data_IF_027819122553
#
_entry.id   IF_027819122553
#
_cell.length_a   1.000
_cell.length_b   1.000
_cell.length_c   1.000
_cell.angle_alpha   90.00
_cell.angle_beta   90.00
_cell.angle_gamma   90.00
#
_symmetry.space_group_name_H-M   'P 1'
#
loop_
_entity.id
_entity.type
_entity.pdbx_description
1 polymer ?
#
# COMPACT_ATOMS: atom_id res chain seq x y z
N UNK A 1 -23.95 -16.14 16.75
CA UNK A 1 -24.17 -15.22 17.63
C UNK A 1 -24.37 -13.91 17.26
N UNK A 2 -24.74 -12.80 18.36
CA UNK A 2 -25.34 -11.54 17.91
C UNK A 2 -24.20 -10.93 17.46
N UNK A 3 -24.45 -9.46 16.64
CA UNK A 3 -23.22 -8.89 16.23
C UNK A 3 -22.06 -8.20 17.13
N UNK A 4 -23.19 -8.01 18.38
CA UNK A 4 -22.39 -7.75 19.47
C UNK A 4 -21.48 -8.08 19.81
N UNK A 5 -21.83 -9.63 20.17
CA UNK A 5 -21.05 -10.96 20.54
C UNK A 5 -20.29 -10.61 19.78
N UNK A 6 -20.44 -11.34 18.51
CA UNK A 6 -19.07 -11.35 17.50
C UNK A 6 -17.97 -10.18 17.48
N UNK A 7 -18.66 -8.74 17.74
CA UNK A 7 -17.16 -7.85 17.83
C UNK A 7 -16.54 -7.95 18.92
N UNK A 8 -17.46 -7.87 20.12
CA UNK A 8 -16.57 -8.27 21.65
C UNK A 8 -15.70 -9.49 21.35
N UNK A 9 -15.83 -10.54 20.75
CA UNK A 9 -14.82 -11.35 20.21
C UNK A 9 -13.70 -11.17 19.43
N UNK A 10 -14.06 -10.24 18.60
CA UNK A 10 -12.95 -9.72 17.76
C UNK A 10 -11.82 -8.80 18.77
N UNK A 11 -12.78 -8.17 19.43
CA UNK A 11 -11.81 -7.24 20.56
C UNK A 11 -11.24 -8.08 21.24
N UNK A 12 -11.82 -8.86 22.08
CA UNK A 12 -11.00 -10.02 23.34
C UNK A 12 -9.83 -10.60 22.88
N UNK A 13 -9.86 -11.33 21.12
CA UNK A 13 -9.07 -11.79 20.60
C UNK A 13 -7.95 -10.66 19.74
N UNK A 14 -8.22 -9.67 20.08
CA UNK A 14 -6.77 -8.66 19.29
C UNK A 14 -7.31 -9.32 17.59
N UNK A 15 -8.25 -8.92 17.24
CA UNK A 15 -8.66 -8.77 15.36
C UNK A 15 -9.31 -8.04 15.23
N UNK A 16 -9.36 -7.04 16.17
CA UNK A 16 -10.38 -5.77 15.37
C UNK A 16 -9.82 -4.67 16.83
N UNK A 17 -9.45 -3.30 16.57
CA UNK A 17 -9.01 -1.91 17.79
C UNK A 17 -10.72 -1.98 18.16
N UNK A 18 -10.98 -1.81 19.13
CA UNK A 18 -12.05 -1.28 19.81
C UNK A 18 -12.60 -0.32 19.54
N UNK A 19 -11.99 1.12 19.24
CA UNK A 19 -12.28 2.01 18.64
C UNK A 19 -13.22 1.82 17.46
N UNK A 20 -13.11 0.70 16.28
CA UNK A 20 -14.10 0.40 15.22
C UNK A 20 -14.86 0.03 15.68
N UNK A 21 -15.42 -0.39 17.47
CA UNK A 21 -16.92 -0.85 17.43
C UNK A 21 -17.85 0.29 17.34
N UNK A 22 -17.06 1.33 17.84
CA UNK A 22 -18.35 3.00 17.96
C UNK A 22 -18.02 3.19 16.23
N UNK A 23 -17.21 2.90 15.64
CA UNK A 23 -17.58 3.66 14.29
C UNK A 23 -18.74 2.39 13.64
N UNK A 24 -18.82 1.27 13.90
CA UNK A 24 -19.92 0.37 13.42
C UNK A 24 -21.13 1.07 14.18
N UNK A 25 -21.38 1.12 15.49
CA UNK A 25 -22.35 1.45 15.60
C UNK A 25 -23.03 2.89 15.74
N UNK A 26 -21.66 3.81 15.11
CA UNK A 26 -22.84 4.56 14.85
C UNK A 26 -23.24 4.92 12.75
N UNK A 27 -22.62 4.35 12.88
CA UNK A 27 -21.66 4.47 10.85
C UNK A 27 -22.76 3.51 10.50
N UNK A 28 -22.73 2.16 10.85
CA UNK A 28 -23.63 1.40 9.74
C UNK A 28 -24.89 0.88 10.96
N UNK A 29 -24.75 0.49 11.77
CA UNK A 29 -25.84 -0.20 12.93
C UNK A 29 -27.55 0.98 12.48
N UNK A 30 -27.21 2.29 12.20
CA UNK A 30 -28.31 2.75 12.23
C UNK A 30 -28.84 2.59 10.93
N UNK A 31 -28.34 2.13 10.00
CA UNK A 31 -29.21 2.36 8.65
C UNK A 31 -29.19 0.73 8.27
N UNK A 32 -28.60 -0.58 8.76
CA UNK A 32 -28.67 -1.61 8.51
C UNK A 32 -28.78 -2.57 9.82
N UNK A 33 -30.29 -3.36 10.03
CA UNK A 33 -30.90 -4.38 10.70
C UNK A 33 -30.04 -5.57 10.51
N UNK A 34 -29.29 -5.74 9.26
CA UNK A 34 -29.01 -7.30 9.11
C UNK A 34 -27.83 -7.85 10.18
N UNK A 35 -28.12 -8.51 10.60
CA UNK A 35 -26.68 -8.96 11.95
C UNK A 35 -25.89 -10.02 11.07
N UNK A 36 -25.71 -10.15 9.83
CA UNK A 36 -24.89 -10.72 9.18
C UNK A 36 -24.02 -9.25 8.48
N UNK A 37 -24.46 -8.73 7.74
CA UNK A 37 -24.38 -7.70 7.66
C UNK A 37 -23.17 -6.60 8.19
N UNK A 38 -23.70 -6.71 9.49
CA UNK A 38 -22.72 -5.75 10.72
C UNK A 38 -21.60 -6.59 11.38
N UNK A 39 -21.55 -7.87 10.86
CA UNK A 39 -20.87 -8.85 10.75
C UNK A 39 -19.43 -8.84 9.89
N UNK A 40 -20.33 -8.83 8.57
CA UNK A 40 -19.23 -8.61 7.42
C UNK A 40 -18.54 -7.40 7.31
N UNK A 41 -19.53 -6.21 8.41
CA UNK A 41 -18.71 -4.88 8.25
C UNK A 41 -17.61 -5.13 9.37
N UNK A 42 -17.49 -5.47 10.26
CA UNK A 42 -16.80 -6.01 11.20
C UNK A 42 -15.38 -6.95 10.79
N UNK A 43 -15.70 -7.69 9.98
CA UNK A 43 -14.58 -8.47 9.33
C UNK A 43 -13.83 -7.77 8.68
N UNK A 44 -14.37 -6.52 7.87
CA UNK A 44 -13.51 -5.36 7.25
C UNK A 44 -13.26 -5.05 8.37
N UNK A 45 -13.58 -4.37 9.21
CA UNK A 45 -12.24 -3.50 10.43
C UNK A 45 -11.97 -4.36 10.50
N UNK A 46 -12.04 -5.44 10.84
CA UNK A 46 -10.72 -6.35 11.30
C UNK A 46 -9.62 -6.19 10.26
N UNK A 47 -9.86 -6.54 8.82
CA UNK A 47 -8.91 -6.77 7.60
C UNK A 47 -8.13 -4.93 8.28
N UNK A 48 -8.69 -4.47 7.78
CA UNK A 48 -8.43 -3.07 7.78
C UNK A 48 -7.43 -2.70 9.28
N UNK A 49 -7.68 -3.64 10.25
CA UNK A 49 -6.60 -3.54 11.68
C UNK A 49 -5.28 -4.05 10.99
N UNK A 50 -5.24 -4.69 10.40
CA UNK A 50 -4.23 -5.69 9.95
C UNK A 50 -3.52 -4.57 8.67
N UNK A 51 -4.31 -3.54 8.03
CA UNK A 51 -3.00 -2.57 7.08
C UNK A 51 -3.73 -2.84 5.67
N UNK A 52 -5.39 -3.84 5.72
CA UNK A 52 -5.91 -4.22 4.28
C UNK A 52 -6.78 -3.44 4.28
N UNK A 53 -6.74 -2.43 2.58
CA UNK A 53 -7.50 -1.11 2.62
C UNK A 53 -8.85 -1.84 1.88
N UNK A 54 -8.91 -3.13 1.71
CA UNK A 54 -9.93 -3.98 0.90
C UNK A 54 -10.27 -5.11 1.60
N UNK A 55 -11.29 -5.51 1.15
CA UNK A 55 -12.21 -6.81 1.35
C UNK A 55 -12.24 -7.82 0.25
N UNK A 56 -11.88 -8.77 -0.45
CA UNK A 56 -12.48 -9.38 -1.23
C UNK A 56 -13.84 -9.55 -1.32
N UNK A 57 -14.52 -9.62 -1.93
CA UNK A 57 -15.86 -10.26 -2.17
C UNK A 57 -16.11 -11.51 -2.60
N UNK A 58 -15.21 -12.49 -2.93
CA UNK A 58 -14.96 -13.69 -3.74
C UNK A 58 -15.07 -15.02 -2.38
N UNK A 59 -14.64 -15.80 -3.00
CA UNK A 59 -14.99 -17.71 -2.05
C UNK A 59 -13.13 -16.73 -1.89
N UNK A 60 -12.49 -16.18 -2.19
CA UNK A 60 -11.13 -16.21 -1.20
C UNK A 60 -11.05 -15.90 0.26
N UNK A 61 -12.62 -15.19 0.21
CA UNK A 61 -12.66 -14.25 1.60
C UNK A 61 -12.88 -15.19 2.87
N UNK A 62 -13.94 -16.10 3.14
CA UNK A 62 -13.79 -17.28 3.70
C UNK A 62 -12.17 -17.96 4.11
N UNK A 63 -11.76 -18.46 3.24
CA UNK A 63 -10.45 -19.05 3.37
C UNK A 63 -9.55 -17.97 4.13
N UNK A 64 -9.27 -17.00 4.18
CA UNK A 64 -8.86 -15.89 4.84
C UNK A 64 -9.33 -15.29 6.31
N UNK A 65 -9.96 -15.55 6.13
CA UNK A 65 -11.19 -15.14 7.45
C UNK A 65 -10.70 -16.30 8.60
N UNK A 66 -11.09 -17.42 7.64
CA UNK A 66 -11.12 -19.12 8.87
C UNK A 66 -9.24 -19.28 8.78
N UNK A 67 -8.29 -18.60 8.18
CA UNK A 67 -6.46 -18.53 8.20
C UNK A 67 -6.55 -17.09 9.60
N UNK A 68 -7.02 -16.39 9.19
CA UNK A 68 -7.24 -15.02 10.60
C UNK A 68 -7.53 -15.30 11.97
N UNK A 69 -8.93 -16.38 11.93
CA UNK A 69 -8.98 -16.80 13.66
C UNK A 69 -8.51 -17.80 13.77
N UNK A 70 -7.45 -18.21 13.17
CA UNK A 70 -6.57 -19.83 13.67
C UNK A 70 -5.16 -19.10 14.25
N UNK A 71 -4.85 -17.63 14.12
CA UNK A 71 -3.24 -17.21 14.46
C UNK A 71 -2.54 -17.46 13.57
N UNK A 72 -2.77 -17.69 12.36
CA UNK A 72 -1.68 -17.67 11.56
C UNK A 72 -0.99 -16.54 11.22
N UNK A 73 -1.93 -15.34 11.39
CA UNK A 73 -1.33 -14.03 11.04
C UNK A 73 -1.46 -13.43 12.37
N UNK A 74 -0.22 -13.28 12.77
CA UNK A 74 0.43 -12.42 14.07
C UNK A 74 -0.74 -12.37 15.16
N UNK A 75 -0.49 -13.33 15.58
CA UNK A 75 -0.93 -13.49 17.44
C UNK A 75 0.69 -13.81 18.29
N UNK A 76 0.51 -12.82 18.93
CA UNK A 76 1.34 -13.34 20.60
C UNK A 76 0.51 -14.47 21.13
N UNK A 77 1.25 -15.54 21.13
CA UNK A 77 0.65 -16.69 22.14
C UNK A 77 0.35 -16.46 23.51
N UNK A 78 -0.80 -16.32 23.90
CA UNK A 78 -1.18 -15.74 25.47
C UNK A 78 -1.99 -17.08 25.63
N UNK A 79 -1.61 -17.55 26.70
CA UNK A 79 -2.18 -18.56 27.45
C UNK A 79 -3.60 -19.04 27.57
N UNK A 80 -4.32 -17.66 27.44
CA UNK A 80 -5.71 -17.10 27.68
C UNK A 80 -6.78 -17.66 26.86
N UNK A 81 -6.40 -18.22 25.45
CA UNK A 81 -6.98 -18.61 24.38
C UNK A 81 -7.81 -19.82 24.19
N UNK A 82 -9.21 -19.46 24.46
CA UNK A 82 -10.29 -20.32 24.28
C UNK A 82 -10.26 -20.98 22.23
N UNK A 83 -10.38 -21.81 22.24
CA UNK A 83 -9.89 -22.51 20.99
C UNK A 83 -11.43 -22.54 20.43
N UNK A 84 -12.56 -22.92 20.96
CA UNK A 84 -13.79 -23.23 20.97
C UNK A 84 -14.60 -22.05 20.28
N UNK A 85 -14.49 -20.53 21.23
CA UNK A 85 -14.98 -19.46 21.14
C UNK A 85 -14.31 -18.69 19.54
N UNK A 86 -12.43 -19.26 19.55
CA UNK A 86 -12.21 -18.58 17.85
C UNK A 86 -12.78 -19.34 16.79
N UNK A 87 -13.05 -20.76 16.94
CA UNK A 87 -14.20 -21.84 15.75
C UNK A 87 -15.22 -21.15 15.86
N UNK A 88 -16.03 -20.61 16.81
CA UNK A 88 -17.03 -19.96 16.96
C UNK A 88 -17.00 -18.92 15.99
N UNK A 89 -16.50 -18.29 16.17
CA UNK A 89 -16.05 -16.84 15.61
C UNK A 89 -15.81 -17.48 14.21
N UNK A 90 -15.02 -17.74 13.93
CA UNK A 90 -14.89 -18.09 12.57
C UNK A 90 -15.33 -19.01 11.88
N UNK A 91 -16.35 -19.35 12.19
CA UNK A 91 -17.75 -20.49 11.81
C UNK A 91 -18.90 -19.19 11.44
N UNK A 92 -19.01 -18.06 12.40
CA UNK A 92 -20.14 -17.31 12.36
C UNK A 92 -19.69 -16.49 11.20
N UNK A 93 -18.78 -15.82 11.00
CA UNK A 93 -18.23 -14.96 9.97
C UNK A 93 -18.07 -15.63 9.05
N UNK A 94 -17.63 -17.21 8.63
CA UNK A 94 -17.76 -17.57 7.45
C UNK A 94 -19.46 -17.82 6.86
N UNK A 95 -20.17 -17.95 7.91
CA UNK A 95 -21.85 -18.13 7.33
C UNK A 95 -22.35 -16.86 7.06
N UNK A 96 -21.41 -15.41 8.07
CA UNK A 96 -21.93 -14.04 7.29
C UNK A 96 -21.54 -13.95 5.75
N UNK A 97 -19.99 -14.42 5.45
CA UNK A 97 -19.37 -14.25 4.47
C UNK A 97 -20.31 -15.24 3.04
N UNK A 98 -21.05 -16.40 3.90
CA UNK A 98 -22.08 -16.75 2.61
C UNK A 98 -22.90 -16.01 2.26
N UNK A 99 -23.52 -15.37 3.08
CA UNK A 99 -24.67 -14.84 2.75
C UNK A 99 -24.74 -13.67 1.95
N UNK A 100 -23.08 -13.42 1.59
CA UNK A 100 -22.97 -12.21 0.36
C UNK A 100 -23.59 -12.98 -0.85
N UNK A 101 -24.50 -13.35 -0.91
CA UNK A 101 -25.29 -13.78 -2.25
C UNK A 101 -25.57 -11.86 -3.07
N UNK A 102 -25.48 -11.93 -4.46
CA UNK A 102 -25.02 -10.59 -4.81
C UNK A 102 -26.06 -8.96 -4.70
N UNK A 103 -27.34 -9.99 -4.00
CA UNK A 103 -27.89 -8.97 -3.45
C UNK A 103 -27.75 -7.58 -2.37
N UNK A 104 -26.83 -7.78 -1.73
CA UNK A 104 -26.93 -6.20 -0.55
C UNK A 104 -25.91 -5.41 -1.31
N UNK A 105 -25.45 -5.36 -2.41
CA UNK A 105 -24.97 -4.44 -3.45
C UNK A 105 -25.89 -3.20 -2.90
N UNK A 106 -26.75 -3.18 -2.92
CA UNK A 106 -28.27 -1.66 -3.65
C UNK A 106 -28.18 -0.68 -2.34
N UNK A 107 -28.04 -1.19 -1.50
CA UNK A 107 -28.14 -0.22 -0.11
C UNK A 107 -26.79 0.40 0.22
N UNK A 108 -25.95 -0.55 0.75
CA UNK A 108 -24.30 -0.86 1.23
C UNK A 108 -23.59 -0.52 -0.32
N UNK A 109 -23.87 -0.38 -1.17
CA UNK A 109 -23.40 0.56 -2.38
C UNK A 109 -23.99 1.58 -2.89
N UNK A 110 -25.43 2.18 -2.47
CA UNK A 110 -26.04 3.25 -2.65
C UNK A 110 -24.70 4.65 -2.90
N UNK A 111 -25.34 5.60 -3.35
CA UNK A 111 -24.27 6.31 -3.83
C UNK A 111 -23.91 7.14 -2.72
N UNK A 112 -24.78 7.88 -1.55
CA UNK A 112 -24.23 7.82 0.02
C UNK A 112 -23.63 7.00 0.33
N UNK A 113 -23.38 5.94 -0.17
CA UNK A 113 -22.70 4.79 1.30
C UNK A 113 -21.69 5.02 1.56
N UNK A 114 -20.64 4.87 2.90
CA UNK A 114 -19.69 4.86 2.74
C UNK A 114 -18.45 4.01 2.85
N UNK A 115 -18.76 2.62 1.66
CA UNK A 115 -18.19 1.65 1.13
C UNK A 115 -18.43 1.91 -0.74
N UNK A 116 -17.64 0.91 -1.00
CA UNK A 116 -17.63 1.00 -2.23
C UNK A 116 -17.49 -0.31 -3.05
N UNK A 117 -18.20 -1.10 -3.82
CA UNK A 117 -17.46 -2.32 -4.15
C UNK A 117 -16.99 -1.81 -5.65
N UNK A 118 -15.90 -2.41 -5.93
CA UNK A 118 -15.12 -2.30 -7.34
C UNK A 118 -14.14 -3.83 -7.27
N UNK A 119 -14.37 -4.28 -8.92
CA UNK A 119 -13.48 -5.25 -9.20
C UNK A 119 -13.85 -6.67 -8.40
N UNK A 120 -14.95 -6.74 -7.63
CA UNK A 120 -14.70 -7.71 -6.65
C UNK A 120 -14.13 -7.30 -5.10
N UNK A 121 -14.07 -6.30 -5.01
CA UNK A 121 -13.37 -6.05 -3.94
C UNK A 121 -14.03 -4.49 -3.08
N UNK A 122 -14.08 -4.92 -1.97
CA UNK A 122 -15.28 -3.91 -0.86
C UNK A 122 -14.34 -2.61 -0.59
N UNK A 123 -14.21 -1.38 -0.51
CA UNK A 123 -13.61 -0.61 -0.03
C UNK A 123 -14.90 0.12 0.88
N UNK A 124 -13.72 0.80 1.88
CA UNK A 124 -14.12 2.12 2.42
C UNK A 124 -13.83 3.20 1.02
N UNK A 125 -14.87 4.18 1.12
CA UNK A 125 -15.21 5.63 0.01
C UNK A 125 -13.69 6.18 0.34
N UNK A 126 -13.38 6.18 1.26
CA UNK A 126 -11.93 6.91 1.54
C UNK A 126 -10.82 6.59 0.82
N UNK A 127 -10.81 4.92 0.86
CA UNK A 127 -9.60 4.39 0.51
C UNK A 127 -9.99 4.50 -1.10
N UNK A 128 -10.66 4.04 -1.34
CA UNK A 128 -10.81 3.65 -3.02
C UNK A 128 -10.98 5.16 -3.55
N UNK A 129 -11.11 6.45 -2.87
CA UNK A 129 -10.74 8.11 -3.31
C UNK A 129 -9.34 8.14 -3.20
N UNK A 130 -8.51 7.74 -2.56
CA UNK A 130 -6.99 7.46 -2.08
C UNK A 130 -6.65 6.84 -3.48
N UNK A 131 -7.23 5.66 -4.11
CA UNK A 131 -6.54 4.91 -5.18
C UNK A 131 -6.51 5.31 -6.02
N UNK A 132 -8.13 5.89 -6.25
CA UNK A 132 -8.07 7.03 -7.87
C UNK A 132 -7.17 7.81 -7.58
N UNK A 133 -6.93 8.69 -6.75
CA UNK A 133 -5.73 9.85 -6.55
C UNK A 133 -4.46 9.32 -6.63
N UNK A 134 -4.26 7.75 -6.36
CA UNK A 134 -2.42 7.75 -6.48
C UNK A 134 -2.62 6.97 -7.51
N UNK A 135 -3.71 6.69 -8.60
CA UNK A 135 -3.73 6.51 -10.18
C UNK A 135 -3.73 7.48 -10.90
N UNK A 136 -4.22 8.58 -10.71
CA UNK A 136 -4.13 9.85 -11.75
C UNK A 136 -2.86 10.34 -11.45
N UNK A 137 -2.55 10.69 -10.18
CA UNK A 137 -1.25 10.91 -10.20
C UNK A 137 0.03 10.34 -10.67
N UNK A 138 -0.17 8.45 -10.76
CA UNK A 138 1.05 7.81 -11.53
C UNK A 138 0.51 8.17 -13.23
N UNK A 139 -0.56 8.19 -13.52
CA UNK A 139 -0.59 8.43 -14.49
C UNK A 139 -0.42 9.80 -15.18
N UNK A 140 -0.66 11.17 -14.60
CA UNK A 140 0.00 12.15 -14.75
C UNK A 140 1.15 12.84 -15.17
N UNK A 141 2.29 11.85 -13.79
CA UNK A 141 3.69 11.89 -13.68
C UNK A 141 4.44 10.91 -14.47
N UNK A 142 3.44 9.98 -15.48
CA UNK A 142 4.21 9.03 -16.33
C UNK A 142 3.94 9.34 -17.80
N UNK A 143 2.82 10.50 -17.85
CA UNK A 143 2.42 10.91 -19.34
C UNK A 143 3.85 11.78 -19.51
N UNK A 144 4.37 12.09 -19.12
CA UNK A 144 5.35 13.04 -19.42
C UNK A 144 6.96 12.16 -20.32
N UNK A 145 7.03 12.69 -21.71
CA UNK A 145 8.16 12.31 -22.30
C UNK A 145 8.67 13.17 -22.72
N UNK A 146 10.11 13.49 -22.60
CA UNK A 146 10.60 14.35 -22.88
C UNK A 146 10.95 13.22 -24.86
N UNK A 147 11.16 14.56 -25.85
CA UNK A 147 10.63 14.63 -27.39
C UNK A 147 12.38 14.50 -27.87
N UNK A 148 13.09 14.84 -26.87
CA UNK A 148 14.64 14.62 -27.47
C UNK A 148 15.64 13.39 -26.95
N UNK A 149 16.22 12.22 -27.81
CA UNK A 149 16.41 11.59 -27.91
C UNK A 149 17.60 11.65 -27.19
N UNK A 150 18.36 11.40 -25.85
CA UNK A 150 19.67 11.67 -25.34
C UNK A 150 20.39 10.66 -25.67
N UNK A 151 21.92 11.27 -26.45
CA UNK A 151 22.97 9.71 -26.49
C UNK A 151 23.97 10.31 -25.76
N UNK A 152 23.73 10.09 -24.42
CA UNK A 152 24.58 10.25 -23.48
C UNK A 152 25.45 8.54 -23.11
N UNK A 153 26.98 8.68 -22.96
CA UNK A 153 27.43 7.52 -22.91
C UNK A 153 27.80 7.25 -21.20
N UNK A 154 26.76 7.06 -20.36
CA UNK A 154 27.37 6.47 -19.71
C UNK A 154 28.36 6.35 -18.55
N UNK A 155 29.27 5.20 -19.42
CA UNK A 155 30.62 4.79 -19.38
C UNK A 155 31.53 5.87 -18.98
N UNK A 156 31.04 7.09 -19.64
CA UNK A 156 32.42 7.49 -19.60
C UNK A 156 32.42 8.81 -17.82
N UNK A 157 30.87 8.60 -17.50
CA UNK A 157 30.79 9.29 -16.41
C UNK A 157 31.05 8.27 -15.04
N UNK A 158 30.65 6.87 -15.98
CA UNK A 158 30.52 5.32 -14.39
C UNK A 158 31.16 4.40 -15.16
N UNK A 159 32.19 4.11 -15.26
CA UNK A 159 32.92 3.24 -16.29
C UNK A 159 32.57 1.55 -15.13
N UNK A 160 32.51 1.20 -14.26
CA UNK A 160 31.78 0.42 -13.37
C UNK A 160 30.45 0.21 -13.73
N UNK A 161 29.32 0.72 -14.44
CA UNK A 161 27.95 0.76 -14.22
C UNK A 161 27.49 -0.84 -14.93
N UNK A 162 26.92 -1.19 -14.26
CA UNK A 162 26.05 -2.71 -14.78
C UNK A 162 24.53 -2.10 -15.84
N UNK A 163 24.65 -2.94 -16.80
CA UNK A 163 23.35 -2.76 -17.70
C UNK A 163 22.11 -2.57 -17.37
N UNK A 164 22.12 -2.47 -16.23
CA UNK A 164 20.35 -2.30 -15.89
C UNK A 164 20.39 -0.63 -14.99
N UNK A 165 21.67 -0.68 -14.35
CA UNK A 165 21.93 0.77 -14.28
C UNK A 165 22.11 1.63 -14.97
N UNK A 166 22.95 1.69 -16.59
CA UNK A 166 22.46 2.10 -17.64
C UNK A 166 21.38 2.70 -18.33
N UNK A 167 20.40 1.75 -17.98
CA UNK A 167 19.51 1.57 -18.00
C UNK A 167 18.13 2.67 -17.45
N UNK A 168 18.80 2.41 -16.03
CA UNK A 168 18.00 3.43 -15.05
C UNK A 168 18.45 5.17 -15.66
N UNK A 169 19.49 4.92 -16.13
CA UNK A 169 20.20 6.55 -16.75
C UNK A 169 19.77 6.52 -18.02
N UNK A 170 19.43 6.01 -18.69
CA UNK A 170 19.06 6.09 -20.24
C UNK A 170 17.09 6.43 -20.51
N UNK A 171 16.65 5.53 -19.08
CA UNK A 171 15.49 5.78 -19.53
C UNK A 171 14.76 7.07 -18.78
N UNK A 172 16.01 7.34 -16.97
CA UNK A 172 15.30 8.40 -16.79
C UNK A 172 15.68 10.04 -16.89
N UNK A 173 16.81 10.21 -18.30
CA UNK A 173 17.34 10.97 -18.47
C UNK A 173 15.93 11.44 -19.59
N UNK A 174 14.64 10.46 -19.80
CA UNK A 174 13.42 11.15 -20.57
C UNK A 174 12.06 10.94 -20.52
N UNK A 175 12.10 9.76 -18.62
CA UNK A 175 10.72 10.35 -18.56
C UNK A 175 11.24 9.68 -17.34
N UNK A 176 10.03 10.39 -15.90
CA UNK A 176 9.65 9.26 -15.22
C UNK A 176 9.79 8.13 -14.76
N UNK A 177 10.77 7.63 -13.90
CA UNK A 177 11.06 6.38 -13.17
C UNK A 177 10.98 5.79 -11.94
N UNK A 178 9.76 4.73 -12.02
CA UNK A 178 10.37 3.73 -10.48
C UNK A 178 11.20 2.72 -10.69
N UNK A 179 12.36 3.10 -9.69
CA UNK A 179 13.87 1.87 -9.47
C UNK A 179 13.66 1.22 -8.18
N UNK A 180 13.15 -0.02 -8.31
CA UNK A 180 13.28 -1.50 -7.64
C UNK A 180 14.12 -2.26 -7.56
N UNK A 181 14.49 -2.86 -6.84
CA UNK A 181 15.52 -4.04 -6.37
C UNK A 181 15.77 -4.28 -4.87
N UNK A 182 16.74 -5.23 -4.66
CA UNK A 182 16.76 -5.84 -3.39
C UNK A 182 17.53 -4.76 -2.39
N UNK A 183 18.13 -5.37 -1.43
CA UNK A 183 19.50 -4.69 -0.73
C UNK A 183 20.47 -4.68 -1.57
N UNK A 184 21.82 -4.08 -1.17
CA UNK A 184 22.88 -3.80 -2.05
C UNK A 184 22.87 -3.55 -3.49
N UNK A 185 21.85 -3.61 -4.22
CA UNK A 185 21.79 -3.45 -5.95
C UNK A 185 22.11 -1.91 -6.35
N UNK A 186 22.65 -1.16 -6.12
CA UNK A 186 23.62 0.47 -6.17
C UNK A 186 22.22 1.27 -6.67
N UNK A 187 20.61 1.36 -5.61
CA UNK A 187 19.56 2.04 -6.53
C UNK A 187 19.76 3.39 -6.04
N UNK A 188 20.85 3.91 -5.51
CA UNK A 188 21.27 5.20 -4.69
C UNK A 188 22.39 5.74 -5.65
N UNK A 189 23.47 5.01 -5.95
CA UNK A 189 24.34 4.90 -6.84
C UNK A 189 23.71 5.64 -8.59
N UNK A 190 22.40 4.57 -8.77
CA UNK A 190 21.73 5.30 -10.25
C UNK A 190 21.78 6.47 -9.94
N UNK A 191 20.50 6.65 -9.19
CA UNK A 191 19.15 7.69 -8.84
C UNK A 191 20.47 9.10 -8.80
N UNK A 192 22.00 9.19 -8.14
CA UNK A 192 22.86 9.70 -8.11
C UNK A 192 23.68 10.08 -9.43
N UNK A 193 23.92 8.87 -10.49
CA UNK A 193 24.36 9.20 -11.56
C UNK A 193 23.24 9.85 -11.99
N UNK A 194 22.25 9.89 -12.08
CA UNK A 194 21.02 10.22 -12.69
C UNK A 194 20.85 11.77 -12.97
N UNK A 195 21.01 12.01 -11.63
CA UNK A 195 20.70 13.43 -10.94
C UNK A 195 21.91 14.23 -11.42
N UNK A 196 22.83 13.89 -11.35
CA UNK A 196 24.79 14.46 -11.84
C UNK A 196 23.94 14.75 -13.45
N UNK A 197 23.74 13.28 -14.27
CA UNK A 197 23.45 13.81 -15.81
C UNK A 197 22.29 14.77 -16.24
N UNK A 198 21.34 15.01 -15.33
CA UNK A 198 19.94 15.98 -15.37
C UNK A 198 20.41 17.35 -14.86
N UNK A 199 21.19 17.34 -14.32
CA UNK A 199 21.83 18.33 -13.67
C UNK A 199 23.08 19.29 -14.75
N UNK A 200 23.70 18.26 -15.51
CA UNK A 200 24.91 18.64 -16.71
C UNK A 200 24.27 19.23 -17.42
N UNK A 201 22.89 18.40 -17.97
CA UNK A 201 22.21 19.24 -19.05
C UNK A 201 21.20 20.07 -18.62
N UNK A 202 20.78 20.13 -17.70
CA UNK A 202 19.78 21.55 -16.87
C UNK A 202 20.11 21.63 -15.67
N UNK A 203 21.18 22.79 -16.06
CA UNK A 203 21.85 23.39 -15.06
C UNK A 203 21.12 24.12 -14.17
N UNK A 204 19.96 24.44 -14.51
CA UNK A 204 18.91 25.51 -14.06
C UNK A 204 17.83 24.66 -12.92
N UNK A 205 18.35 23.65 -12.70
CA UNK A 205 17.49 22.20 -12.02
C UNK A 205 17.46 22.28 -10.93
N UNK A 206 16.49 22.73 -10.19
CA UNK A 206 16.63 22.56 -8.69
C UNK A 206 15.86 21.01 -8.12
N UNK A 207 16.93 20.38 -7.52
CA UNK A 207 16.48 19.00 -7.36
C UNK A 207 16.66 18.67 -5.60
N UNK A 208 15.09 18.17 -5.16
CA UNK A 208 14.77 18.33 -3.41
C UNK A 208 14.69 16.72 -3.51
N UNK A 209 15.25 16.19 -2.72
CA UNK A 209 15.35 14.51 -2.05
C UNK A 209 14.37 14.60 -1.24
N UNK A 210 13.93 13.60 -1.27
CA UNK A 210 12.23 13.27 -0.14
C UNK A 210 12.67 11.88 0.55
N UNK A 211 12.22 11.47 1.52
CA UNK A 211 12.08 10.20 2.28
C UNK A 211 10.63 10.25 3.27
N UNK A 212 10.11 9.05 3.88
CA UNK A 212 8.81 9.16 4.04
C UNK A 212 9.76 9.11 5.83
N UNK A 213 11.08 9.08 6.56
CA UNK A 213 11.37 8.89 7.61
C UNK A 213 12.29 9.59 7.68
N UNK A 214 12.73 10.54 8.89
CA UNK A 214 14.18 10.90 8.98
C UNK A 214 15.35 10.26 9.03
N UNK A 215 14.96 9.47 9.36
CA UNK A 215 16.31 7.96 9.33
C UNK A 215 16.66 7.31 7.97
N UNK A 216 15.53 7.51 7.07
CA UNK A 216 15.48 7.15 5.95
C UNK A 216 16.29 8.17 4.52
N UNK A 217 15.96 9.45 5.61
CA UNK A 217 16.44 11.09 4.61
C UNK A 217 17.97 11.28 5.18
N UNK A 218 17.93 11.24 6.08
CA UNK A 218 20.12 10.70 6.78
C UNK A 218 20.57 10.06 6.00
N UNK A 219 19.82 8.58 5.54
CA UNK A 219 20.96 7.82 4.90
C UNK A 219 20.80 8.27 3.12
N UNK A 220 20.21 8.48 3.09
CA UNK A 220 20.05 9.18 1.09
C UNK A 220 21.49 10.36 1.20
N UNK A 221 20.82 11.13 2.33
CA UNK A 221 21.94 12.48 2.40
C UNK A 221 23.61 11.69 2.57
N UNK A 222 23.97 10.93 3.21
CA UNK A 222 25.16 10.09 3.84
C UNK A 222 25.68 9.51 2.14
N UNK A 223 24.61 8.79 1.33
CA UNK A 223 25.14 7.77 0.06
C UNK A 223 25.42 9.10 -0.65
N UNK A 224 24.76 9.74 -0.64
CA UNK A 224 24.84 11.15 -1.78
C UNK A 224 26.02 12.02 -1.46
N UNK A 225 26.55 12.02 -0.59
CA UNK A 225 27.45 13.06 -0.40
C UNK A 225 29.07 12.14 -0.62
N UNK A 226 28.69 10.91 0.18
CA UNK A 226 29.88 9.78 -0.49
C UNK A 226 30.07 9.52 -2.06
N UNK A 227 29.24 9.40 -2.69
CA UNK A 227 29.12 9.34 -4.08
C UNK A 227 29.61 10.61 -4.59
N UNK A 228 28.95 11.89 -4.57
CA UNK A 228 30.10 13.11 -4.31
C UNK A 228 31.71 12.91 -4.36
N UNK A 229 31.73 12.45 -2.99
CA UNK A 229 33.43 12.16 -2.62
C UNK A 229 34.02 11.53 -4.03
N UNK A 230 33.62 10.49 -4.56
CA UNK A 230 34.00 9.72 -5.23
C UNK A 230 34.44 9.63 -6.69
N UNK A 231 33.23 11.05 -7.10
CA UNK A 231 33.63 11.55 -8.45
C UNK A 231 34.35 12.50 -8.70
N UNK A 232 35.41 12.56 -9.36
CA UNK A 232 36.15 13.37 -9.84
C UNK A 232 35.84 14.05 -11.05
N UNK A 233 35.11 15.84 -10.51
CA UNK A 233 34.67 16.19 -11.47
C UNK A 233 35.52 16.75 -12.64
N UNK A 234 35.89 15.84 -13.96
CA UNK A 234 36.64 16.66 -14.74
C UNK A 234 35.88 16.04 -16.22
N UNK A 235 35.10 17.38 -16.40
CA UNK A 235 34.06 17.64 -17.42
C UNK A 235 32.77 18.88 -17.15
N UNK A 236 32.63 18.99 -15.69
CA UNK A 236 31.85 20.02 -15.50
C UNK A 236 32.02 21.45 -15.18
N UNK A 237 32.69 21.90 -16.47
CA UNK A 237 32.73 23.62 -16.73
C UNK A 237 31.59 24.15 -16.11
N UNK A 238 31.69 25.26 -15.03
CA UNK A 238 31.23 25.98 -15.03
C UNK A 238 30.71 27.11 -15.48
#
# INVERSE_FOLDING_TARGET
>A
MTSDEFIGLLIKYDLMDPLFKDAINYIIKPFEENEDVIKLIAIYFSYLYDGSICMPLDSRLKTKWQEKCKGESLMLEDDSMDNNELDALSQDGSKAIDSISCLYASKLLADDSLFKAYKGFLYAKKYFNAKEGIKNSINRLFSFKEKHTININVLDFWPSAKEKQIEVINKGMGQNLIVTGGPGTGKTTSVFYLLLMLLNKHPDYEIYLTAPSGKAASRIKESINEAIAKVSFKGFDK
#
